data_IF_360430110906
#
_entry.id   IF_360430110906
#
_cell.length_a   1.000
_cell.length_b   1.000
_cell.length_c   1.000
_cell.angle_alpha   90.00
_cell.angle_beta   90.00
_cell.angle_gamma   90.00
#
_symmetry.space_group_name_H-M   'P 1'
#
loop_
_entity.id
_entity.type
_entity.pdbx_description
1 polymer ?
#
# COMPACT_ATOMS: atom_id res chain seq x y z
N UNK A 1 26.69 30.18 33.18
CA UNK A 1 25.97 31.80 32.82
C UNK A 1 25.38 31.62 31.72
N UNK A 2 24.02 30.85 32.05
CA UNK A 2 23.09 31.00 30.04
C UNK A 2 22.09 32.09 30.57
N UNK A 3 22.37 32.97 29.24
CA UNK A 3 21.05 34.02 29.16
C UNK A 3 19.88 33.30 28.78
N UNK A 4 18.75 33.30 29.79
CA UNK A 4 17.27 33.52 29.06
C UNK A 4 16.96 34.19 28.42
N UNK A 5 15.79 33.78 26.97
CA UNK A 5 15.31 34.57 26.38
C UNK A 5 13.83 34.34 26.39
N UNK A 6 13.82 35.62 26.26
CA UNK A 6 12.06 35.83 26.68
C UNK A 6 11.03 35.20 25.60
N UNK A 7 10.20 34.82 25.92
CA UNK A 7 8.78 34.23 25.28
C UNK A 7 8.41 35.85 25.10
N UNK A 8 7.57 36.00 23.83
CA UNK A 8 6.80 36.79 23.13
C UNK A 8 5.17 35.91 23.32
N UNK A 9 4.37 37.02 23.78
CA UNK A 9 2.91 36.48 23.90
C UNK A 9 2.07 36.60 22.45
N UNK A 10 1.14 35.70 22.16
CA UNK A 10 0.25 35.70 21.06
C UNK A 10 -0.84 36.88 20.90
N UNK A 11 -0.84 37.76 20.40
CA UNK A 11 -2.11 38.72 19.95
C UNK A 11 -3.10 38.25 19.59
N UNK A 12 -4.44 37.90 19.92
CA UNK A 12 -5.98 38.85 19.25
C UNK A 12 -6.58 37.45 18.15
N UNK A 13 -7.36 36.98 18.36
CA UNK A 13 -8.40 36.50 17.86
C UNK A 13 -9.32 36.86 17.28
N UNK A 14 -9.91 38.22 15.85
CA UNK A 14 -11.13 38.99 15.88
C UNK A 14 -11.86 37.85 15.40
N UNK A 15 -12.91 37.42 15.64
CA UNK A 15 -14.24 36.94 15.20
C UNK A 15 -14.50 37.58 14.35
N UNK A 16 -15.25 36.86 12.87
CA UNK A 16 -15.88 37.66 12.48
C UNK A 16 -17.15 37.04 11.81
N UNK A 17 -18.44 36.93 12.31
CA UNK A 17 -19.53 36.69 11.70
C UNK A 17 -20.08 37.08 9.98
N UNK A 18 -20.78 36.33 9.49
CA UNK A 18 -21.06 36.67 8.09
C UNK A 18 -22.79 36.20 8.38
N UNK A 19 -23.59 36.76 8.04
CA UNK A 19 -25.05 36.70 8.41
C UNK A 19 -25.56 35.98 6.96
N UNK A 20 -26.57 34.91 7.17
CA UNK A 20 -27.67 34.45 6.09
C UNK A 20 -28.22 35.77 5.15
N UNK A 21 -28.61 35.35 4.33
CA UNK A 21 -29.74 36.05 3.14
C UNK A 21 -30.12 35.04 2.01
N UNK A 22 -31.12 34.70 2.14
CA UNK A 22 -32.51 34.58 1.30
C UNK A 22 -32.54 34.04 -0.09
N UNK A 23 -33.31 33.52 -0.80
CA UNK A 23 -33.95 33.43 -1.76
C UNK A 23 -33.76 34.23 -3.31
N UNK A 24 -33.66 33.26 -4.09
CA UNK A 24 -34.21 33.82 -5.50
C UNK A 24 -34.35 32.31 -6.48
N UNK A 25 -35.41 32.12 -6.46
CA UNK A 25 -36.18 31.05 -7.63
C UNK A 25 -36.19 31.53 -8.85
N UNK A 26 -35.31 31.29 -9.67
CA UNK A 26 -35.25 31.75 -11.45
C UNK A 26 -36.29 30.52 -12.33
N UNK A 27 -37.00 30.50 -12.36
CA UNK A 27 -38.06 29.69 -13.38
C UNK A 27 -36.92 29.81 -15.03
N UNK A 28 -36.77 28.50 -15.36
CA UNK A 28 -36.25 28.65 -16.77
C UNK A 28 -37.50 27.57 -17.31
N UNK A 29 -37.90 29.14 -18.21
CA UNK A 29 -38.71 29.11 -19.24
C UNK A 29 -38.25 27.79 -20.49
N UNK A 30 -38.92 26.97 -20.87
CA UNK A 30 -38.47 25.84 -21.97
C UNK A 30 -38.44 26.57 -23.38
N UNK A 31 -37.33 26.20 -24.19
CA UNK A 31 -37.19 26.49 -25.34
C UNK A 31 -37.92 25.62 -26.53
N UNK A 32 -38.50 25.69 -27.57
CA UNK A 32 -39.03 24.68 -28.51
C UNK A 32 -38.08 24.06 -29.03
N UNK A 33 -38.07 22.74 -28.99
CA UNK A 33 -37.37 22.07 -29.81
C UNK A 33 -37.14 21.95 -31.42
N UNK A 34 -36.35 22.45 -31.95
CA UNK A 34 -36.39 22.36 -33.77
C UNK A 34 -36.56 20.81 -33.98
N UNK A 35 -37.00 19.95 -35.05
CA UNK A 35 -37.06 19.09 -35.50
C UNK A 35 -35.53 18.43 -36.11
N UNK A 36 -34.93 17.55 -35.74
CA UNK A 36 -34.07 16.76 -36.12
C UNK A 36 -33.68 16.42 -37.39
N UNK A 37 -32.74 16.16 -38.50
CA UNK A 37 -32.86 15.73 -39.87
C UNK A 37 -32.61 14.60 -39.68
N UNK A 38 -32.88 14.07 -40.72
CA UNK A 38 -32.68 12.81 -40.94
C UNK A 38 -31.38 11.89 -40.89
N UNK A 39 -31.04 10.55 -40.21
CA UNK A 39 -29.66 10.32 -40.05
C UNK A 39 -29.61 9.53 -41.33
N UNK A 40 -28.35 9.55 -41.74
CA UNK A 40 -27.55 8.85 -43.29
C UNK A 40 -27.48 7.61 -42.69
N UNK A 41 -28.17 6.55 -43.28
CA UNK A 41 -28.09 4.80 -42.98
C UNK A 41 -26.84 4.28 -43.11
N UNK A 42 -26.93 3.60 -41.91
CA UNK A 42 -25.84 2.67 -41.15
C UNK A 42 -25.41 2.22 -42.11
N UNK A 43 -23.85 2.17 -42.40
CA UNK A 43 -22.75 1.43 -43.31
C UNK A 43 -22.38 0.14 -42.09
N UNK A 44 -22.78 -0.87 -42.88
CA UNK A 44 -22.33 -2.19 -42.55
C UNK A 44 -20.99 -2.45 -41.91
N UNK A 45 -21.13 -2.77 -40.59
CA UNK A 45 -19.59 -2.78 -40.46
C UNK A 45 -18.68 -4.30 -41.11
N UNK A 46 -17.67 -3.50 -42.07
CA UNK A 46 -16.89 -4.42 -42.56
C UNK A 46 -16.25 -5.50 -41.28
N UNK A 47 -16.21 -6.64 -41.67
CA UNK A 47 -15.62 -8.08 -40.68
C UNK A 47 -14.11 -7.54 -40.69
N UNK A 48 -13.70 -7.05 -39.41
CA UNK A 48 -12.17 -6.94 -38.96
C UNK A 48 -12.06 -8.40 -38.81
N UNK A 49 -10.66 -8.89 -39.93
CA UNK A 49 -9.54 -9.86 -40.04
C UNK A 49 -9.82 -10.09 -38.67
N UNK A 50 -9.94 -11.47 -37.83
CA UNK A 50 -9.65 -11.52 -36.65
C UNK A 50 -7.90 -12.28 -36.78
N UNK A 51 -6.62 -11.17 -36.45
CA UNK A 51 -5.59 -11.44 -36.02
C UNK A 51 -5.04 -12.18 -35.24
N UNK A 52 -4.07 -12.96 -35.22
CA UNK A 52 -3.79 -14.45 -34.61
C UNK A 52 -3.48 -14.01 -33.04
N UNK A 53 -4.16 -15.36 -32.04
CA UNK A 53 -3.83 -15.19 -30.44
C UNK A 53 -2.40 -15.35 -30.37
N UNK A 54 -1.55 -13.93 -30.42
CA UNK A 54 -0.31 -13.79 -29.60
C UNK A 54 -0.70 -13.59 -27.96
N UNK A 55 -1.69 -13.62 -27.73
CA UNK A 55 -1.94 -13.48 -26.22
C UNK A 55 -1.41 -14.49 -25.24
N UNK A 56 -1.46 -15.68 -25.27
CA UNK A 56 -1.55 -16.71 -24.59
C UNK A 56 -0.15 -17.10 -23.69
N UNK A 57 1.00 -16.57 -24.45
CA UNK A 57 2.14 -16.85 -23.67
C UNK A 57 2.74 -15.94 -23.31
N UNK A 58 2.57 -14.69 -23.41
CA UNK A 58 2.71 -13.53 -22.13
C UNK A 58 1.98 -13.59 -20.54
N UNK A 59 1.22 -14.10 -20.59
CA UNK A 59 0.38 -14.41 -19.44
C UNK A 59 0.65 -15.10 -18.59
N UNK A 60 1.32 -16.87 -19.37
CA UNK A 60 2.27 -17.20 -18.86
C UNK A 60 3.15 -17.07 -18.07
N UNK A 61 4.49 -16.40 -18.80
CA UNK A 61 5.42 -15.90 -18.35
C UNK A 61 5.37 -14.62 -17.33
N UNK A 62 4.33 -13.73 -17.33
CA UNK A 62 4.14 -12.97 -16.18
C UNK A 62 3.56 -13.67 -15.02
N UNK A 63 2.56 -14.89 -14.65
CA UNK A 63 2.18 -15.49 -13.73
C UNK A 63 3.60 -16.47 -13.45
N UNK A 64 4.25 -17.01 -14.05
CA UNK A 64 5.44 -17.61 -13.49
C UNK A 64 6.48 -16.42 -12.85
N UNK A 65 6.79 -15.41 -13.29
CA UNK A 65 7.39 -14.29 -12.64
C UNK A 65 7.18 -14.24 -11.54
N UNK A 66 5.51 -13.56 -11.17
CA UNK A 66 5.30 -13.61 -9.96
C UNK A 66 4.57 -14.69 -9.19
N UNK A 67 4.13 -15.64 -9.75
CA UNK A 67 4.17 -17.10 -8.37
C UNK A 67 6.07 -17.08 -7.82
N UNK A 68 6.66 -16.59 -8.41
CA UNK A 68 8.15 -16.88 -8.09
C UNK A 68 8.40 -15.70 -6.84
N UNK A 69 7.96 -14.36 -7.62
CA UNK A 69 8.24 -13.62 -6.53
C UNK A 69 7.26 -13.94 -5.01
N UNK A 70 6.42 -14.53 -4.84
CA UNK A 70 5.53 -15.08 -3.96
C UNK A 70 6.35 -16.11 -3.14
N UNK A 71 6.71 -17.16 -3.60
CA UNK A 71 7.65 -17.82 -3.15
C UNK A 71 9.02 -17.73 -2.28
N UNK A 72 9.40 -16.68 -3.31
CA UNK A 72 10.77 -16.15 -2.63
C UNK A 72 10.25 -15.36 -1.72
N UNK A 73 9.57 -14.18 -1.58
CA UNK A 73 8.84 -13.45 -0.47
C UNK A 73 8.51 -14.09 1.14
N UNK A 74 7.48 -15.60 0.78
CA UNK A 74 7.21 -16.28 1.49
C UNK A 74 8.49 -17.30 2.52
N UNK A 75 9.14 -17.38 1.53
CA UNK A 75 10.22 -18.55 2.21
C UNK A 75 11.39 -17.37 2.71
N UNK A 76 11.36 -15.89 2.39
CA UNK A 76 12.21 -15.39 3.51
C UNK A 76 11.69 -14.81 4.77
N UNK A 77 9.96 -14.41 4.69
CA UNK A 77 9.64 -14.61 6.05
C UNK A 77 9.78 -15.19 6.73
N UNK A 78 10.00 -16.50 6.75
CA UNK A 78 10.03 -17.18 7.85
C UNK A 78 11.31 -17.08 9.11
N UNK A 79 11.97 -17.08 8.41
CA UNK A 79 13.65 -17.10 9.19
C UNK A 79 13.84 -15.48 9.87
N UNK A 80 13.10 -14.77 9.56
CA UNK A 80 12.64 -13.40 9.93
C UNK A 80 11.60 -13.42 11.25
N UNK A 81 10.61 -14.14 11.26
CA UNK A 81 10.05 -14.24 12.18
C UNK A 81 10.25 -15.32 13.14
N UNK A 82 10.86 -16.18 12.66
CA UNK A 82 11.43 -17.41 14.28
C UNK A 82 12.83 -17.66 14.36
N UNK A 83 13.68 -16.94 13.44
CA UNK A 83 14.97 -16.54 13.84
C UNK A 83 16.08 -15.43 13.75
N UNK A 84 15.27 -14.34 14.17
CA UNK A 84 15.54 -12.83 13.68
C UNK A 84 16.62 -12.46 14.29
N UNK A 85 17.49 -12.86 15.44
CA UNK A 85 18.43 -12.27 15.69
C UNK A 85 19.68 -13.12 14.99
N UNK A 86 19.30 -14.53 14.47
CA UNK A 86 19.72 -15.06 13.21
C UNK A 86 19.95 -14.39 12.09
N UNK A 87 19.14 -14.04 11.66
CA UNK A 87 18.84 -13.69 10.70
C UNK A 87 19.89 -11.79 10.67
N UNK A 88 18.95 -11.48 11.61
CA UNK A 88 20.04 -10.03 11.89
C UNK A 88 21.72 -10.24 11.62
N UNK A 89 22.17 -11.02 12.25
CA UNK A 89 23.67 -11.43 12.48
C UNK A 89 23.91 -11.72 11.21
N UNK A 90 23.24 -12.35 10.21
CA UNK A 90 23.81 -12.92 8.66
C UNK A 90 23.76 -11.86 8.05
N UNK A 91 22.82 -10.87 8.24
CA UNK A 91 22.32 -9.52 7.57
C UNK A 91 23.40 -8.50 7.56
N UNK A 92 24.20 -8.08 9.14
CA UNK A 92 24.75 -7.20 9.53
C UNK A 92 26.06 -7.46 10.06
N UNK A 93 26.14 -8.62 9.87
CA UNK A 93 27.37 -9.29 10.81
C UNK A 93 27.25 -8.72 12.10
N UNK A 94 28.96 -7.75 12.61
CA UNK A 94 29.10 -7.05 13.89
C UNK A 94 28.54 -6.51 13.98
N UNK A 95 27.83 -5.39 13.13
CA UNK A 95 26.86 -4.38 13.70
C UNK A 95 25.78 -4.87 13.98
N UNK A 96 24.98 -6.48 13.93
CA UNK A 96 23.96 -6.75 14.93
C UNK A 96 24.39 -7.29 16.44
N UNK A 97 25.90 -6.73 16.77
CA UNK A 97 26.45 -7.20 18.16
C UNK A 97 26.28 -5.69 19.32
N UNK A 98 25.85 -5.78 20.49
CA UNK A 98 25.53 -6.92 21.40
C UNK A 98 23.44 -7.36 20.51
N UNK A 99 23.03 -8.93 20.34
CA UNK A 99 21.84 -8.91 19.95
C UNK A 99 20.83 -8.26 20.77
N UNK A 100 20.19 -7.21 20.05
CA UNK A 100 19.41 -6.05 20.44
C UNK A 100 18.30 -6.63 20.34
N UNK A 101 16.73 -6.93 21.15
CA UNK A 101 15.74 -6.80 21.31
C UNK A 101 15.09 -5.93 19.81
N UNK A 102 15.51 -4.93 19.76
CA UNK A 102 14.92 -3.67 18.89
C UNK A 102 15.39 -4.47 17.27
N UNK A 103 16.44 -4.69 16.50
CA UNK A 103 16.41 -5.99 15.73
C UNK A 103 15.81 -6.94 15.86
N UNK A 104 15.38 -7.55 16.49
CA UNK A 104 14.48 -9.09 16.70
C UNK A 104 13.31 -8.50 16.37
N UNK A 105 12.48 -7.42 16.96
CA UNK A 105 11.23 -6.87 16.53
C UNK A 105 11.22 -6.27 15.06
N UNK A 106 12.62 -5.68 14.44
CA UNK A 106 12.47 -5.02 13.39
C UNK A 106 12.74 -5.84 12.27
N UNK A 107 13.48 -7.43 12.15
CA UNK A 107 13.12 -8.36 11.34
C UNK A 107 11.64 -8.57 11.39
N UNK A 108 11.08 -9.15 12.59
CA UNK A 108 9.64 -9.25 12.36
C UNK A 108 8.95 -8.52 11.71
N UNK A 109 8.71 -6.86 12.11
CA UNK A 109 8.30 -6.26 11.23
C UNK A 109 8.38 -5.78 9.73
N UNK A 110 9.74 -6.36 9.52
CA UNK A 110 10.31 -6.55 7.96
C UNK A 110 9.27 -7.42 7.10
N UNK A 111 9.67 -8.74 8.18
CA UNK A 111 8.38 -9.80 7.64
C UNK A 111 7.35 -9.44 7.05
N UNK A 112 6.95 -8.66 7.85
CA UNK A 112 5.32 -8.14 7.64
C UNK A 112 5.23 -7.24 6.42
N UNK A 113 6.55 -6.49 5.64
CA UNK A 113 6.19 -5.93 4.64
C UNK A 113 6.75 -7.28 3.54
N UNK A 114 7.18 -7.96 3.84
CA UNK A 114 7.59 -9.05 2.52
C UNK A 114 6.15 -10.08 2.21
N UNK A 115 5.46 -10.09 3.36
CA UNK A 115 4.17 -10.68 3.10
C UNK A 115 3.03 -9.65 2.69
N UNK A 116 3.19 -8.67 2.69
CA UNK A 116 2.26 -7.57 1.70
C UNK A 116 2.76 -7.89 0.29
N UNK A 117 4.06 -7.63 0.19
CA UNK A 117 4.66 -7.82 -1.20
C UNK A 117 4.15 -9.24 -1.94
N UNK A 118 4.03 -9.96 -0.92
CA UNK A 118 4.07 -11.39 -1.53
C UNK A 118 2.49 -11.31 -1.75
N UNK A 119 1.33 -10.81 -1.13
CA UNK A 119 0.02 -10.62 -1.18
C UNK A 119 -0.09 -10.00 -2.91
N UNK A 120 0.13 -8.49 -3.12
CA UNK A 120 0.63 -8.39 -3.86
C UNK A 120 0.81 -8.86 -5.28
N UNK A 121 2.10 -9.20 -5.44
CA UNK A 121 2.44 -10.50 -6.56
C UNK A 121 1.31 -11.52 -6.26
N UNK A 122 0.74 -12.09 -5.61
CA UNK A 122 -0.13 -13.25 -5.83
C UNK A 122 -1.53 -12.72 -6.24
N UNK A 123 -1.56 -11.46 -5.98
CA UNK A 123 -2.85 -10.26 -6.63
C UNK A 123 -2.61 -10.39 -7.93
N UNK A 124 -1.30 -9.87 -8.33
CA UNK A 124 -0.94 -9.73 -9.90
C UNK A 124 -1.36 -10.81 -10.54
N UNK A 125 -0.55 -12.42 -10.31
CA UNK A 125 -1.05 -13.56 -11.25
C UNK A 125 -2.68 -13.38 -11.61
N UNK A 126 -3.74 -13.46 -10.79
CA UNK A 126 -4.89 -13.23 -10.71
C UNK A 126 -5.36 -12.31 -11.97
N UNK A 127 -4.89 -11.03 -12.03
CA UNK A 127 -4.79 -9.88 -12.97
C UNK A 127 -4.43 -10.29 -14.53
N UNK A 128 -3.65 -10.87 -14.54
CA UNK A 128 -3.04 -11.58 -15.83
C UNK A 128 -3.65 -12.73 -16.22
N UNK A 129 -4.21 -13.47 -15.31
CA UNK A 129 -5.11 -14.54 -16.10
C UNK A 129 -6.77 -14.31 -16.22
N UNK A 130 -7.13 -13.38 -15.74
CA UNK A 130 -8.50 -12.97 -15.64
C UNK A 130 -9.17 -11.26 -16.56
N UNK A 131 -9.86 -11.18 -17.73
CA UNK A 131 -9.55 -10.14 -18.17
C UNK A 131 -10.73 -8.98 -17.65
N UNK A 132 -10.90 -9.22 -16.61
CA UNK A 132 -11.84 -8.58 -15.76
C UNK A 132 -11.26 -7.50 -15.00
N UNK A 133 -10.01 -7.40 -14.86
CA UNK A 133 -9.01 -6.65 -14.11
C UNK A 133 -9.22 -5.28 -14.86
N UNK A 134 -9.44 -4.12 -14.57
CA UNK A 134 -9.01 -2.82 -15.45
C UNK A 134 -7.26 -2.52 -14.92
N UNK A 135 -6.75 -2.37 -16.18
CA UNK A 135 -5.03 -2.33 -16.14
C UNK A 135 -4.71 -1.49 -15.09
N UNK A 136 -5.48 -0.05 -14.76
CA UNK A 136 -4.98 1.08 -13.94
C UNK A 136 -4.23 -0.07 -12.30
N UNK A 137 -4.84 -0.01 -12.00
CA UNK A 137 -4.85 -0.71 -10.37
C UNK A 137 -3.70 -2.10 -10.54
N UNK A 138 -3.56 -2.81 -11.65
CA UNK A 138 -2.88 -3.58 -11.79
C UNK A 138 -1.39 -3.12 -12.25
N UNK A 139 -1.16 -1.61 -12.42
CA UNK A 139 0.29 -0.87 -13.37
C UNK A 139 0.63 -0.38 -11.87
N UNK A 140 -0.42 0.32 -11.26
CA UNK A 140 -0.12 0.95 -9.68
C UNK A 140 0.64 -0.08 -8.70
N UNK A 141 -0.08 -1.54 -8.49
CA UNK A 141 0.37 -2.69 -8.09
C UNK A 141 1.81 -2.81 -8.47
N UNK A 142 2.36 -2.94 -9.60
CA UNK A 142 3.27 -3.47 -10.17
C UNK A 142 4.42 -2.31 -10.30
N UNK A 143 3.80 -1.19 -10.64
CA UNK A 143 4.89 0.11 -10.24
C UNK A 143 5.35 0.05 -8.50
N UNK A 144 4.32 -0.23 -7.84
CA UNK A 144 4.86 0.12 -6.27
C UNK A 144 6.16 -0.94 -5.85
N UNK A 145 5.68 -2.73 -6.65
CA UNK A 145 7.15 -3.17 -6.58
C UNK A 145 8.39 -2.78 -6.70
N UNK A 146 8.10 -2.32 -8.51
CA UNK A 146 9.47 -1.47 -9.24
C UNK A 146 9.92 -0.31 -8.10
N UNK A 147 8.90 0.55 -7.78
CA UNK A 147 9.46 1.87 -6.75
C UNK A 147 9.74 1.34 -5.47
N UNK A 148 9.49 0.40 -5.10
CA UNK A 148 9.92 -0.38 -3.82
C UNK A 148 11.22 -0.88 -3.35
N UNK A 149 11.43 -1.99 -5.14
CA UNK A 149 12.92 -2.56 -5.27
C UNK A 149 14.17 -1.57 -5.44
N UNK A 150 13.73 -0.53 -6.58
CA UNK A 150 14.97 0.63 -6.98
C UNK A 150 15.02 1.63 -5.48
N UNK A 151 14.21 1.68 -4.62
CA UNK A 151 14.30 2.55 -3.49
C UNK A 151 15.19 2.04 -2.75
N UNK A 152 15.03 0.92 -2.39
CA UNK A 152 15.68 -0.27 -1.38
C UNK A 152 16.80 -0.32 -1.81
N UNK A 153 17.32 -0.97 -3.31
CA UNK A 153 18.59 -0.57 -3.78
C UNK A 153 19.55 0.31 -3.68
N UNK A 154 18.72 1.67 -3.70
CA UNK A 154 19.95 3.32 -3.69
C UNK A 154 19.68 3.04 -2.22
N UNK A 155 18.52 2.56 -0.74
CA UNK A 155 18.76 2.26 0.18
C UNK A 155 20.11 1.56 0.39
N UNK A 156 20.15 0.36 0.14
CA UNK A 156 21.27 -0.18 0.27
C UNK A 156 23.19 0.08 -0.07
N UNK A 157 22.81 0.52 -0.90
CA UNK A 157 24.15 1.15 -1.42
C UNK A 157 24.38 2.22 -0.71
N UNK A 158 23.82 3.37 -0.39
CA UNK A 158 23.97 4.16 0.83
C UNK A 158 24.34 3.76 1.79
N UNK A 159 23.70 2.72 2.64
CA UNK A 159 23.54 2.01 3.84
C UNK A 159 24.80 0.99 3.96
N UNK A 160 25.34 0.39 2.60
CA UNK A 160 26.51 -0.55 2.42
C UNK A 160 27.35 -0.70 3.80
N UNK A 161 27.67 -0.07 4.63
CA UNK A 161 28.75 -0.07 5.88
C UNK A 161 27.63 -1.03 7.39
N UNK A 162 26.33 -0.67 6.42
CA UNK A 162 25.16 -1.14 8.33
C UNK A 162 25.44 -2.82 7.99
N UNK A 163 25.90 -3.34 6.47
CA UNK A 163 25.95 -4.98 6.62
C UNK A 163 27.14 -5.51 6.86
N UNK A 164 26.64 -6.90 6.44
CA UNK A 164 27.89 -8.02 6.40
C UNK A 164 28.09 -7.84 4.75
N UNK A 165 29.07 -8.26 4.06
CA UNK A 165 29.48 -8.18 2.71
C UNK A 165 28.46 -9.58 2.33
N UNK A 166 28.12 -10.46 2.95
CA UNK A 166 26.88 -11.50 2.24
C UNK A 166 25.22 -10.90 2.47
N UNK A 167 25.19 -9.78 3.11
CA UNK A 167 24.30 -9.62 3.89
C UNK A 167 23.72 -8.58 2.53
N UNK A 168 24.41 -7.76 2.47
CA UNK A 168 24.36 -6.29 1.38
C UNK A 168 23.92 -7.25 -0.15
N UNK A 169 25.39 -8.09 -0.43
CA UNK A 169 24.87 -8.81 -2.07
C UNK A 169 23.79 -9.68 -2.08
N UNK A 170 23.16 -10.07 -0.42
CA UNK A 170 21.92 -11.04 -0.87
C UNK A 170 20.58 -9.85 -0.55
N UNK A 171 20.64 -8.60 -0.28
CA UNK A 171 19.81 -7.65 -0.40
C UNK A 171 19.77 -7.07 -1.62
N UNK A 172 20.90 -6.28 -1.86
CA UNK A 172 21.02 -5.74 -3.08
C UNK A 172 20.56 -6.80 -4.78
N UNK A 173 20.75 -8.07 -4.26
CA UNK A 173 20.01 -9.10 -5.47
C UNK A 173 18.78 -9.35 -5.33
N UNK A 174 18.12 -9.40 -4.22
CA UNK A 174 16.68 -9.62 -3.59
C UNK A 174 16.19 -8.47 -4.09
N UNK A 175 16.43 -7.14 -3.99
CA UNK A 175 15.31 -5.60 -4.25
C UNK A 175 16.20 -5.31 -5.62
N UNK A 176 16.52 -5.82 -6.54
CA UNK A 176 17.18 -5.67 -7.86
C UNK A 176 16.35 -6.78 -8.41
N UNK A 177 16.12 -8.01 -8.10
CA UNK A 177 15.01 -9.08 -8.68
C UNK A 177 13.74 -8.50 -8.70
N UNK A 178 13.56 -8.31 -7.43
CA UNK A 178 11.90 -7.50 -7.27
C UNK A 178 11.43 -6.66 -8.08
N UNK A 179 12.68 -5.41 -8.50
CA UNK A 179 12.54 -4.36 -9.51
C UNK A 179 12.44 -4.91 -10.92
N UNK A 180 13.20 -5.69 -10.77
CA UNK A 180 13.87 -5.91 -12.56
C UNK A 180 12.03 -7.11 -12.89
N UNK A 181 12.02 -7.93 -11.96
CA UNK A 181 10.81 -9.09 -12.17
C UNK A 181 9.37 -8.13 -12.61
N UNK A 182 9.30 -7.22 -11.67
CA UNK A 182 8.46 -6.21 -11.47
C UNK A 182 7.74 -5.14 -12.72
N UNK A 183 9.39 -4.53 -13.36
CA UNK A 183 9.65 -4.05 -14.24
C UNK A 183 9.15 -4.97 -15.91
N UNK A 184 9.73 -6.02 -15.69
CA UNK A 184 9.49 -6.52 -17.07
C UNK A 184 7.83 -6.81 -17.73
N UNK A 185 7.04 -6.54 -16.91
CA UNK A 185 5.76 -6.30 -17.07
C UNK A 185 4.94 -5.70 -17.56
N UNK A 186 5.96 -4.18 -16.83
CA UNK A 186 5.42 -2.95 -17.50
C UNK A 186 6.52 -2.24 -19.07
N UNK A 187 6.21 -2.86 -19.79
CA UNK A 187 7.00 -2.04 -20.73
C UNK A 187 7.65 -0.36 -20.19
N UNK A 188 8.66 0.05 -20.73
CA UNK A 188 8.75 1.16 -20.32
C UNK A 188 7.87 2.54 -20.56
N UNK A 189 7.00 2.18 -21.52
CA UNK A 189 5.81 3.26 -22.17
C UNK A 189 4.48 3.48 -21.02
N UNK A 190 4.38 1.74 -20.48
CA UNK A 190 3.46 2.22 -19.49
C UNK A 190 3.89 2.30 -17.84
N UNK A 191 5.30 1.93 -17.60
CA UNK A 191 5.99 2.81 -16.95
C UNK A 191 6.08 4.23 -16.05
N UNK A 192 6.49 4.64 -17.49
CA UNK A 192 5.84 6.36 -17.92
C UNK A 192 4.28 6.73 -18.12
N UNK A 193 3.29 6.05 -18.41
CA UNK A 193 2.32 6.41 -18.28
C UNK A 193 1.33 6.44 -16.48
N UNK A 194 2.38 5.32 -16.01
CA UNK A 194 1.82 4.83 -15.03
C UNK A 194 2.41 6.52 -14.08
N UNK A 195 3.30 6.20 -14.44
CA UNK A 195 4.02 7.93 -13.52
C UNK A 195 3.76 9.04 -13.94
N UNK A 196 3.31 9.32 -15.11
CA UNK A 196 2.19 10.57 -15.25
C UNK A 196 1.11 10.39 -14.47
N UNK A 197 0.16 9.50 -14.07
CA UNK A 197 -0.73 9.29 -13.53
C UNK A 197 -0.81 9.56 -12.43
N UNK A 198 0.35 9.27 -11.64
CA UNK A 198 0.74 9.31 -10.02
C UNK A 198 -0.65 10.52 -9.34
N UNK A 199 0.33 11.78 -10.09
CA UNK A 199 -0.40 12.85 -9.19
C UNK A 199 -1.74 13.21 -9.19
N UNK A 200 -2.75 12.15 -10.38
CA UNK A 200 -3.78 12.18 -10.59
C UNK A 200 -4.33 11.31 -9.32
N UNK A 201 -4.14 10.62 -9.47
CA UNK A 201 -3.92 9.69 -8.91
C UNK A 201 -4.09 9.90 -6.91
N UNK A 202 -3.29 10.52 -6.46
CA UNK A 202 -2.96 10.86 -5.08
C UNK A 202 -4.08 12.30 -5.15
N UNK A 203 -4.49 13.13 -6.26
CA UNK A 203 -5.86 14.02 -6.06
C UNK A 203 -7.06 13.43 -5.97
N UNK A 204 -6.95 12.14 -6.51
CA UNK A 204 -8.45 11.35 -6.13
C UNK A 204 -8.22 10.92 -4.72
N UNK A 205 -7.35 11.02 -3.75
CA UNK A 205 -7.90 9.94 -2.64
C UNK A 205 -8.38 11.57 -1.55
N UNK A 206 -8.19 12.81 -1.88
CA UNK A 206 -8.44 13.76 -1.74
C UNK A 206 -9.88 14.13 -1.61
N UNK A 207 -10.79 13.52 -2.43
CA UNK A 207 -11.86 13.56 -3.17
C UNK A 207 -12.93 12.04 -2.46
N UNK A 208 -13.66 12.26 -1.42
CA UNK A 208 -14.34 11.12 -0.66
C UNK A 208 -15.57 11.08 -1.83
N UNK A 209 -15.43 9.40 -2.70
CA UNK A 209 -16.70 9.03 -3.39
C UNK A 209 -17.87 9.08 -2.73
N UNK A 210 -18.67 10.22 -2.70
CA UNK A 210 -19.90 10.44 -2.11
C UNK A 210 -20.71 8.77 -2.45
N UNK A 211 -21.43 7.83 -1.65
CA UNK A 211 -21.82 7.19 -1.36
C UNK A 211 -20.90 5.67 -1.65
N UNK A 212 -19.30 5.46 -0.63
CA UNK A 212 -19.08 4.50 -0.61
C UNK A 212 -19.28 3.59 0.73
N UNK A 213 -18.90 1.96 0.59
CA UNK A 213 -19.66 1.49 1.73
C UNK A 213 -18.46 1.71 3.22
N UNK A 214 -18.53 1.74 3.90
CA UNK A 214 -18.16 1.65 5.37
C UNK A 214 -16.54 1.11 5.45
N UNK A 215 -15.80 -0.29 4.45
CA UNK A 215 -14.79 -0.19 4.14
C UNK A 215 -13.85 0.56 3.21
N UNK A 216 -15.15 1.28 1.93
CA UNK A 216 -14.04 2.14 1.27
C UNK A 216 -13.90 3.22 1.80
N UNK A 217 -14.47 3.75 3.04
CA UNK A 217 -13.71 4.92 3.52
C UNK A 217 -12.62 3.93 4.79
N UNK A 218 -12.61 3.18 5.49
CA UNK A 218 -11.28 2.70 6.41
C UNK A 218 -10.35 2.75 5.15
N UNK A 219 -10.35 2.19 4.20
CA UNK A 219 -9.21 1.84 3.58
C UNK A 219 -8.62 3.66 2.79
N UNK A 220 -9.58 4.73 2.61
CA UNK A 220 -9.37 5.32 2.16
C UNK A 220 -8.28 6.53 3.18
N UNK A 221 -8.43 5.79 4.05
CA UNK A 221 -7.99 6.31 5.33
C UNK A 221 -6.59 5.71 5.87
N UNK A 222 -6.41 4.63 5.74
CA UNK A 222 -5.26 3.83 5.59
C UNK A 222 -4.38 4.26 4.57
N UNK A 223 -4.57 4.64 3.35
CA UNK A 223 -3.35 5.18 2.09
C UNK A 223 -2.51 6.46 2.71
N UNK A 224 -3.48 7.34 3.29
CA UNK A 224 -2.42 8.44 3.27
C UNK A 224 -1.65 7.91 4.66
N UNK A 225 -2.48 7.52 5.63
CA UNK A 225 -1.72 7.48 7.08
C UNK A 225 -0.25 6.42 6.94
N UNK A 226 -0.37 5.51 5.94
CA UNK A 226 0.74 4.79 5.30
C UNK A 226 1.84 5.53 4.66
N UNK A 227 1.49 6.37 3.82
CA UNK A 227 2.19 7.21 3.39
C UNK A 227 2.84 8.17 4.46
N UNK A 228 2.30 8.92 5.28
CA UNK A 228 2.82 9.77 6.34
C UNK A 228 3.16 8.74 7.40
N UNK A 229 3.06 7.80 7.53
CA UNK A 229 4.13 6.85 8.53
C UNK A 229 5.38 6.17 8.17
N UNK A 230 5.43 5.49 6.68
CA UNK A 230 6.59 5.26 6.04
C UNK A 230 7.27 6.90 5.69
N UNK A 231 7.21 7.81 5.47
CA UNK A 231 7.89 8.63 4.75
C UNK A 231 8.40 9.23 6.63
N UNK A 232 7.76 9.47 7.24
CA UNK A 232 8.68 9.34 8.56
C UNK A 232 9.46 8.20 9.22
N UNK A 233 9.06 7.25 9.10
CA UNK A 233 9.95 6.24 9.13
C UNK A 233 11.36 6.25 8.29
N UNK A 234 10.86 6.45 7.00
CA UNK A 234 12.54 6.82 6.30
C UNK A 234 13.53 8.30 6.33
N UNK A 235 12.28 9.38 6.44
CA UNK A 235 13.09 10.95 6.81
C UNK A 235 13.84 10.84 8.18
N UNK A 236 13.24 10.47 8.98
CA UNK A 236 13.59 10.56 10.32
C UNK A 236 13.71 8.95 11.53
N UNK A 237 14.36 8.30 11.07
CA UNK A 237 14.37 7.27 11.63
C UNK A 237 14.82 6.81 13.05
N UNK A 238 15.65 7.49 13.68
CA UNK A 238 15.81 7.51 14.83
C UNK A 238 14.56 8.35 15.45
N UNK A 239 14.60 9.08 15.17
CA UNK A 239 13.14 9.75 15.71
C UNK A 239 11.93 9.32 16.26
N UNK A 240 11.86 8.23 15.04
CA UNK A 240 10.39 7.13 15.21
C UNK A 240 10.47 6.28 15.72
N UNK A 241 12.03 5.79 15.86
CA UNK A 241 12.44 4.80 16.42
C UNK A 241 12.65 4.68 17.70
N UNK A 242 13.13 5.88 18.18
CA UNK A 242 12.70 6.13 19.31
C UNK A 242 11.57 6.70 20.45
N UNK A 243 10.91 7.12 19.30
CA UNK A 243 9.52 7.83 19.77
C UNK A 243 8.26 6.35 19.82
N UNK A 244 8.75 5.41 19.44
CA UNK A 244 7.95 4.19 18.77
C UNK A 244 8.44 2.75 20.06
N UNK A 245 9.63 2.34 19.92
CA UNK A 245 10.38 1.82 21.38
C UNK A 245 10.88 2.42 22.27
N UNK A 246 10.72 3.42 22.49
CA UNK A 246 11.47 3.94 23.56
C UNK A 246 13.17 4.20 23.84
N UNK A 247 14.17 3.53 22.32
CA UNK A 247 15.13 3.72 21.98
C UNK A 247 15.23 3.68 20.70
N UNK A 248 17.10 3.96 20.28
CA UNK A 248 17.38 3.62 18.76
C UNK A 248 18.69 3.44 18.88
N UNK A 249 18.62 1.69 17.88
CA UNK A 249 20.29 1.05 18.07
C UNK A 249 21.18 1.42 16.65
N UNK A 250 21.93 2.35 16.26
CA UNK A 250 22.96 2.04 15.20
C UNK A 250 22.16 1.98 13.67
N UNK A 251 23.20 1.82 12.96
CA UNK A 251 22.42 1.65 11.63
C UNK A 251 22.18 0.90 10.61
N UNK A 252 21.97 -0.18 11.27
CA UNK A 252 21.23 -1.38 11.50
C UNK A 252 19.80 -1.46 11.40
N UNK A 253 19.81 -0.81 12.81
CA UNK A 253 17.94 -0.89 12.75
C UNK A 253 17.60 0.44 11.94
N UNK A 254 18.33 1.40 11.97
CA UNK A 254 18.02 3.09 10.97
C UNK A 254 17.46 2.02 9.26
N UNK A 255 18.09 1.32 9.29
CA UNK A 255 18.07 0.97 7.30
C UNK A 255 17.20 -0.22 7.62
N UNK A 256 16.49 -0.99 8.50
CA UNK A 256 15.13 -1.96 8.58
C UNK A 256 14.01 -1.06 8.96
N UNK A 257 13.94 0.14 9.93
CA UNK A 257 13.18 0.92 9.80
C UNK A 257 12.79 1.77 8.22
N UNK A 258 14.15 2.05 7.67
CA UNK A 258 14.06 3.02 6.35
C UNK A 258 13.08 1.57 5.65
N UNK A 259 13.58 0.41 5.42
CA UNK A 259 12.87 -0.38 4.68
C UNK A 259 11.44 -0.67 4.55
N UNK A 260 11.28 -0.54 5.56
CA UNK A 260 9.58 -0.74 6.16
C UNK A 260 8.82 0.10 6.22
N UNK A 261 9.57 1.89 5.86
CA UNK A 261 9.08 2.57 5.61
C UNK A 261 8.96 2.89 4.01
N UNK A 262 9.81 2.07 3.03
CA UNK A 262 9.13 2.24 2.12
C UNK A 262 8.69 1.12 1.90
N UNK A 263 8.20 0.16 2.43
CA UNK A 263 6.70 -0.97 2.56
C UNK A 263 5.56 0.47 2.70
N UNK A 264 6.11 0.96 3.56
CA UNK A 264 4.49 1.97 4.02
C UNK A 264 4.70 3.19 2.97
N UNK A 265 5.51 3.49 2.32
CA UNK A 265 5.11 4.74 1.51
C UNK A 265 4.77 4.22 -0.24
N UNK A 266 5.39 3.17 -0.52
CA UNK A 266 5.13 2.38 -2.10
C UNK A 266 4.10 1.46 -2.23
N UNK A 267 4.20 0.17 -1.05
CA UNK A 267 3.44 -1.15 -1.46
C UNK A 267 1.64 -1.06 -1.19
N UNK A 268 2.22 -0.07 1.06
CA UNK A 268 0.89 -0.49 1.50
C UNK A 268 -0.02 0.80 0.44
N UNK A 269 0.39 1.87 0.05
CA UNK A 269 -1.13 2.74 -0.31
C UNK A 269 -1.61 2.13 -1.29
N UNK A 270 -0.85 1.52 -2.21
CA UNK A 270 -1.11 1.21 -3.82
C UNK A 270 -2.25 -0.17 -3.23
N UNK A 271 -1.89 -1.13 -2.56
CA UNK A 271 -2.66 -2.28 -1.85
C UNK A 271 -4.09 -1.14 -1.59
N UNK A 272 -4.26 -0.27 -0.38
CA UNK A 272 -5.08 0.35 0.11
C UNK A 272 -5.47 1.08 -1.02
N UNK A 273 -5.58 1.57 -1.92
CA UNK A 273 -6.46 2.20 -3.16
C UNK A 273 -6.95 1.50 -3.73
N UNK A 274 -5.91 0.21 -4.13
CA UNK A 274 -6.76 -0.88 -4.90
C UNK A 274 -8.20 -1.50 -4.17
N UNK A 275 -7.56 -2.24 -3.19
CA UNK A 275 -8.93 -2.24 -2.65
C UNK A 275 -10.02 -1.09 -2.16
N UNK A 276 -9.82 0.06 -2.12
CA UNK A 276 -10.55 1.09 -1.71
C UNK A 276 -11.52 1.08 -3.05
N UNK A 277 -10.59 1.01 -4.64
CA UNK A 277 -11.24 1.61 -5.51
C UNK A 277 -12.55 0.29 -5.67
N UNK A 278 -11.76 -0.77 -5.77
CA UNK A 278 -13.24 -1.91 -5.47
C UNK A 278 -13.87 -1.41 -4.86
N UNK A 279 -13.97 -1.83 -3.67
CA UNK A 279 -15.44 -1.28 -2.44
C UNK A 279 -16.11 -0.55 -2.41
N UNK A 280 -15.77 0.43 -3.24
CA UNK A 280 -16.48 1.68 -3.67
C UNK A 280 -17.36 1.55 -4.86
N UNK A 281 -16.59 0.27 -5.85
CA UNK A 281 -17.21 0.32 -7.15
C UNK A 281 -18.23 -1.61 -7.09
N UNK A 282 -17.40 -2.33 -6.75
CA UNK A 282 -18.67 -3.60 -6.54
C UNK A 282 -18.95 -3.73 -5.23
N UNK A 283 -19.20 -2.98 -3.94
CA UNK A 283 -19.42 -3.05 -2.45
C UNK A 283 -18.86 -3.79 -1.78
N UNK A 284 -18.48 -4.89 -2.38
CA UNK A 284 -17.61 -6.29 -1.81
C UNK A 284 -16.30 -6.21 -2.38
N UNK A 285 -15.65 -6.98 -1.75
CA UNK A 285 -14.28 -7.47 -2.29
C UNK A 285 -14.13 -9.02 -2.69
N UNK A 286 -15.18 -9.72 -3.62
CA UNK A 286 -15.00 -11.22 -3.38
C UNK A 286 -14.51 -11.81 -4.97
N UNK A 287 -13.29 -11.01 -5.66
CA UNK A 287 -12.32 -11.19 -6.34
C UNK A 287 -10.62 -12.21 -5.70
N UNK A 288 -10.31 -12.79 -6.23
CA UNK A 288 -9.55 -13.72 -5.64
C UNK A 288 -8.20 -12.68 -5.72
N UNK A 289 -7.87 -11.76 -6.22
CA UNK A 289 -6.90 -10.49 -6.50
C UNK A 289 -7.23 -9.99 -5.37
N UNK A 290 -8.63 -9.42 -4.76
CA UNK A 290 -8.44 -8.55 -3.65
C UNK A 290 -8.33 -9.56 -2.22
N UNK A 291 -8.62 -10.93 -2.35
CA UNK A 291 -8.55 -11.79 -1.66
C UNK A 291 -7.04 -12.25 -0.93
N UNK A 292 -6.13 -11.85 -1.95
CA UNK A 292 -4.26 -11.90 -1.97
C UNK A 292 -4.15 -11.02 -1.27
N UNK A 293 -4.69 -9.44 -1.71
CA UNK A 293 -4.14 -8.26 -1.20
C UNK A 293 -4.36 -8.09 0.58
N UNK A 294 -5.63 -8.69 0.42
CA UNK A 294 -6.17 -8.90 2.05
C UNK A 294 -5.62 -9.89 3.01
N UNK A 295 -5.20 -10.82 2.20
CA UNK A 295 -4.54 -12.00 3.05
C UNK A 295 -2.94 -11.47 3.55
N UNK A 296 -1.83 -10.79 2.36
CA UNK A 296 -1.15 -10.31 2.66
C UNK A 296 -1.05 -9.21 3.67
N UNK A 297 -2.31 -8.12 3.57
CA UNK A 297 -2.47 -7.44 4.77
C UNK A 297 -2.69 -7.73 5.71
N UNK A 298 -3.35 -8.71 6.66
CA UNK A 298 -4.09 -9.26 7.57
C UNK A 298 -2.46 -9.76 8.14
N UNK A 299 -1.74 -10.74 7.05
CA UNK A 299 -0.74 -11.73 7.67
C UNK A 299 0.39 -10.11 8.46
N UNK A 300 0.63 -8.92 7.67
CA UNK A 300 1.29 -7.94 7.99
C UNK A 300 1.01 -7.33 9.54
N UNK A 301 -0.43 -7.17 9.54
CA UNK A 301 -1.25 -6.18 10.50
C UNK A 301 -0.87 -7.37 11.69
N UNK A 302 -1.11 -8.80 11.87
CA UNK A 302 -1.09 -9.77 12.79
C UNK A 302 0.29 -10.05 13.18
N UNK A 303 1.52 -9.66 12.29
CA UNK A 303 2.54 -9.60 13.41
C UNK A 303 2.81 -8.24 13.71
N UNK A 304 2.81 -7.15 13.07
CA UNK A 304 3.22 -5.82 13.55
C UNK A 304 2.43 -5.57 14.76
N UNK A 305 0.88 -6.43 14.96
CA UNK A 305 0.23 -6.31 16.58
C UNK A 305 1.14 -7.25 17.51
N UNK A 306 1.32 -8.48 16.70
CA UNK A 306 2.17 -9.35 18.06
C UNK A 306 3.51 -8.80 18.32
N UNK A 307 4.33 -7.94 17.64
CA UNK A 307 5.70 -7.44 18.42
C UNK A 307 4.97 -6.04 18.97
N UNK A 308 4.36 -5.27 18.80
CA UNK A 308 4.08 -4.14 19.15
C UNK A 308 2.84 -4.14 20.61
N UNK A 309 2.22 -5.27 20.31
CA UNK A 309 0.81 -5.43 21.88
C UNK A 309 1.80 -5.38 23.03
N UNK A 310 3.17 -6.71 22.89
CA UNK A 310 3.37 -6.60 24.35
C UNK A 310 4.41 -5.64 24.83
N UNK A 311 4.72 -4.91 23.74
CA UNK A 311 5.61 -3.83 24.27
C UNK A 311 4.66 -2.69 25.01
N UNK A 312 3.57 -2.36 23.91
CA UNK A 312 2.00 -1.68 24.49
C UNK A 312 1.44 -2.34 26.26
N UNK A 313 1.42 -3.26 25.90
CA UNK A 313 0.89 -4.05 27.66
C UNK A 313 1.93 -4.13 29.01
N UNK A 314 3.39 -3.91 28.34
CA UNK A 314 4.55 -3.97 29.52
C UNK A 314 4.91 -2.55 30.10
N UNK A 315 3.85 -1.50 29.60
CA UNK A 315 4.02 -0.42 30.15
C UNK A 315 5.04 0.39 30.46
N UNK A 316 6.81 -0.17 30.46
CA UNK A 316 7.89 0.12 30.65
C UNK A 316 8.81 0.93 29.56
N UNK A 317 8.40 0.70 28.28
CA UNK A 317 9.60 0.51 27.34
C UNK A 317 8.63 1.60 25.81
N UNK A 318 7.86 1.53 26.09
CA UNK A 318 7.37 1.96 24.84
C UNK A 318 7.14 3.73 24.78
N UNK A 319 7.18 4.26 23.46
CA UNK A 319 7.56 5.77 22.86
C UNK A 319 6.16 6.23 22.90
N UNK A 320 5.96 7.70 22.55
CA UNK A 320 4.90 8.62 22.94
C UNK A 320 3.77 8.02 20.81
N UNK A 321 4.62 7.38 20.24
CA UNK A 321 3.95 6.83 18.77
C UNK A 321 3.57 5.88 18.47
N UNK A 322 3.92 4.86 19.56
CA UNK A 322 3.30 3.24 19.90
C UNK A 322 2.09 3.00 19.79
N UNK A 323 1.31 4.04 20.25
CA UNK A 323 -0.06 3.65 20.11
C UNK A 323 -0.46 4.03 18.86
N UNK A 324 -0.46 5.30 18.32
CA UNK A 324 -0.45 5.58 16.81
C UNK A 324 -0.19 4.44 16.00
N UNK A 325 0.99 4.08 16.09
CA UNK A 325 1.55 2.72 15.23
C UNK A 325 0.72 1.30 15.41
N UNK A 326 0.81 0.79 16.52
CA UNK A 326 -0.79 0.14 16.79
C UNK A 326 -1.94 0.38 16.06
N UNK A 327 -2.00 1.29 16.26
CA UNK A 327 -3.61 1.24 16.07
C UNK A 327 -3.65 1.83 14.57
N UNK A 328 -2.96 1.81 13.62
CA UNK A 328 -3.23 2.00 12.27
C UNK A 328 -2.55 0.83 11.53
N UNK A 329 -1.75 -0.27 12.10
CA UNK A 329 -2.00 -1.95 12.13
C UNK A 329 -3.25 -2.48 12.43
N UNK A 330 -3.80 -2.47 13.32
CA UNK A 330 -5.10 -2.76 14.09
C UNK A 330 -6.18 -2.26 12.88
N UNK A 331 -6.43 -0.94 12.75
CA UNK A 331 -7.10 -0.42 11.79
C UNK A 331 -6.88 -1.24 10.02
N UNK A 332 -5.50 -1.68 10.03
CA UNK A 332 -5.30 -2.15 8.92
C UNK A 332 -5.97 -3.83 8.77
N UNK A 333 -5.89 -4.43 9.95
CA UNK A 333 -6.17 -5.78 10.15
C UNK A 333 -7.62 -6.01 9.86
N UNK A 334 -8.28 -4.98 10.93
CA UNK A 334 -9.81 -4.80 10.85
C UNK A 334 -10.18 -4.76 9.33
N UNK A 335 -10.10 -3.99 8.41
CA UNK A 335 -10.21 -3.38 7.07
C UNK A 335 -10.02 -4.65 6.24
N UNK A 336 -8.42 -4.90 6.32
CA UNK A 336 -8.28 -6.53 5.47
C UNK A 336 -9.29 -7.73 6.30
N UNK A 337 -9.80 -8.10 7.54
CA UNK A 337 -10.50 -9.16 8.13
C UNK A 337 -11.58 -8.34 7.27
N UNK A 338 -12.44 -7.54 7.13
CA UNK A 338 -13.82 -7.30 6.78
C UNK A 338 -14.00 -7.58 5.75
N UNK A 339 -12.86 -6.95 4.48
CA UNK A 339 -12.61 -7.23 3.17
C UNK A 339 -12.62 -8.56 3.16
N UNK A 340 -12.16 -9.89 3.68
CA UNK A 340 -11.88 -11.07 3.70
C UNK A 340 -13.67 -11.45 4.20
N UNK A 341 -14.50 -11.20 4.84
CA UNK A 341 -15.37 -11.59 5.12
C UNK A 341 -16.65 -10.93 4.20
N UNK A 342 -16.60 -9.86 3.27
CA UNK A 342 -17.23 -9.66 2.17
C UNK A 342 -17.07 -10.41 1.11
N UNK A 343 -16.53 -11.25 1.47
CA UNK A 343 -16.12 -12.16 -0.18
C UNK A 343 -17.03 -13.56 0.23
N UNK A 344 -17.90 -13.46 1.14
CA UNK A 344 -18.47 -14.72 2.13
C UNK A 344 -19.99 -14.25 2.01
N UNK A 345 -20.22 -13.26 1.94
CA UNK A 345 -21.60 -12.59 1.75
C UNK A 345 -21.84 -12.28 0.60
N UNK A 346 -21.93 -13.79 -0.30
CA UNK A 346 -22.94 -13.54 -1.79
C UNK A 346 -24.19 -13.07 -1.91
N UNK A 347 -24.64 -13.07 -2.71
CA UNK A 347 -25.98 -12.22 -3.16
C UNK A 347 -27.22 -13.28 -2.67
N UNK A 348 -27.14 -13.13 -1.55
CA UNK A 348 -28.19 -13.95 -1.09
C UNK A 348 -29.23 -12.96 -0.66
N UNK A 349 -30.24 -13.11 -1.27
CA UNK A 349 -31.82 -12.00 -0.95
C UNK A 349 -32.03 -10.97 -1.34
N UNK A 350 -31.74 -10.57 -2.86
CA UNK A 350 -32.27 -9.31 -3.29
C UNK A 350 -33.39 -9.98 -4.14
N UNK A 351 -33.34 -10.80 -5.28
CA UNK A 351 -34.35 -11.65 -6.14
C UNK A 351 -36.04 -11.08 -5.65
N UNK A 352 -36.51 -11.24 -4.72
CA UNK A 352 -37.63 -11.77 -3.91
C UNK A 352 -38.59 -10.85 -3.45
N UNK A 353 -38.47 -9.22 -4.06
CA UNK A 353 -39.56 -8.11 -3.87
C UNK A 353 -39.37 -7.84 -5.38
N UNK A 354 -39.93 -8.31 -6.52
CA UNK A 354 -40.89 -7.57 -7.23
C UNK A 354 -42.35 -8.05 -6.49
N UNK A 355 -42.87 -7.09 -5.99
CA UNK A 355 -44.60 -7.05 -5.66
C UNK A 355 -45.23 -6.68 -6.72
N UNK A 356 -46.17 -7.64 -6.92
CA UNK A 356 -47.08 -7.33 -7.96
C UNK A 356 -48.27 -6.50 -7.88
#
# INVERSE_FOLDING_TARGET
MEAAVPLAEPVGVVHKQAAAATSGGVEHTAAPSTPAAPRPAARAPAASATAPASGSTRGGAATAVYAGLVALLGAASPPLILMPQLSAKFMFGSAADPPDAQHTHLMQLAAGTQLVMAGVAAALIHTWCTPAWRPAPADALNLSLVAYGLSAVLTDIYWASAFSPWGWVGTLVADALLATAAASQMGPARIADAVKRLPGAVRSFSHPRRGGSMLASLLMVLAPAFVAAGAAYYLAPQTTLTHTFGYAYGKSAFWLWKAIGLGCVMVLPACAATLQDKAAGEGALTGTAAQALNAGLVSAAALHLWVLTPILAGGEVGGVLLPAVAGTWALAGLAAVLGLASTKAGPTSGAAFKRE
#
